data_IF_694379370374
#
_entry.id   IF_694379370374
#
_cell.length_a   1.000
_cell.length_b   1.000
_cell.length_c   1.000
_cell.angle_alpha   90.00
_cell.angle_beta   90.00
_cell.angle_gamma   90.00
#
_symmetry.space_group_name_H-M   'P 1'
#
loop_
_entity.id
_entity.type
_entity.pdbx_description
1 polymer ?
#
# COMPACT_ATOMS: atom_id res chain seq x y z
N UNK A 1 16.37 -23.28 -4.49
CA UNK A 1 16.30 -22.62 -3.60
C UNK A 1 14.84 -23.16 -2.49
N UNK A 2 14.55 -23.13 -1.63
CA UNK A 2 13.39 -23.14 -1.09
C UNK A 2 12.74 -22.10 -0.85
N UNK A 3 11.60 -21.84 -0.53
CA UNK A 3 10.27 -20.37 -0.94
C UNK A 3 10.64 -19.27 -0.18
N UNK A 4 11.13 -19.36 0.93
CA UNK A 4 11.81 -18.58 1.86
C UNK A 4 13.44 -17.94 1.40
N UNK A 5 14.30 -19.00 0.86
CA UNK A 5 15.46 -18.18 0.22
C UNK A 5 15.02 -17.32 -1.17
N UNK A 6 14.07 -17.96 -1.86
CA UNK A 6 13.51 -17.07 -2.71
C UNK A 6 13.14 -15.54 -2.19
N UNK A 7 12.35 -15.65 -1.43
CA UNK A 7 11.75 -14.50 -0.57
C UNK A 7 12.89 -13.36 -0.14
N UNK A 8 13.87 -14.27 0.44
CA UNK A 8 15.00 -13.24 0.83
C UNK A 8 15.62 -12.79 -0.20
N UNK A 9 15.71 -13.33 -1.29
CA UNK A 9 16.23 -12.87 -2.81
C UNK A 9 15.67 -11.88 -3.41
N UNK A 10 14.28 -12.24 -2.94
CA UNK A 10 13.67 -10.78 -3.58
C UNK A 10 14.06 -9.63 -2.86
N UNK A 11 13.84 -9.78 -1.52
CA UNK A 11 13.70 -8.72 -0.56
C UNK A 11 15.48 -8.05 -0.99
N UNK A 12 16.53 -8.55 -1.31
CA UNK A 12 17.54 -8.05 -1.34
C UNK A 12 18.01 -7.47 -2.55
N UNK A 13 17.12 -8.08 -3.94
CA UNK A 13 17.18 -7.50 -4.91
C UNK A 13 16.25 -6.34 -4.50
N UNK A 14 14.88 -5.80 -4.00
CA UNK A 14 14.10 -4.85 -4.11
C UNK A 14 14.90 -3.65 -2.43
N UNK A 15 15.52 -3.29 -2.62
CA UNK A 15 15.77 -2.87 -1.10
C UNK A 15 14.44 -1.38 -0.91
N UNK A 16 14.05 -0.86 -2.07
CA UNK A 16 13.49 0.80 -1.95
C UNK A 16 12.53 0.50 -2.86
N UNK A 17 11.34 1.09 -2.50
CA UNK A 17 10.42 1.47 -3.54
C UNK A 17 10.24 2.78 -3.58
N UNK A 18 10.29 3.42 -4.56
CA UNK A 18 10.61 5.22 -4.51
C UNK A 18 8.84 5.28 -4.79
N UNK A 19 8.54 6.23 -4.14
CA UNK A 19 7.06 6.92 -4.69
C UNK A 19 6.94 8.04 -5.88
N UNK A 20 7.08 7.91 -7.03
CA UNK A 20 7.55 8.62 -8.17
C UNK A 20 6.22 8.68 -9.12
N UNK A 21 5.14 7.90 -8.70
CA UNK A 21 3.84 8.36 -9.71
C UNK A 21 3.64 9.32 -9.02
N UNK A 22 3.13 10.35 -9.54
CA UNK A 22 2.06 12.03 -9.05
C UNK A 22 0.55 11.52 -9.51
N UNK A 23 0.25 12.06 -8.17
CA UNK A 23 -1.17 12.21 -8.24
C UNK A 23 -1.56 13.71 -8.31
N UNK A 24 -2.79 13.69 -8.81
CA UNK A 24 -3.19 15.00 -8.93
C UNK A 24 -4.71 15.26 -8.52
N UNK A 25 -4.94 16.31 -7.52
CA UNK A 25 -6.79 16.21 -7.18
C UNK A 25 -7.18 17.56 -6.38
N UNK A 26 -7.64 18.30 -7.41
CA UNK A 26 -7.58 20.01 -7.04
C UNK A 26 -6.72 20.82 -6.90
N UNK A 27 -5.86 20.58 -8.21
CA UNK A 27 -4.63 21.54 -8.34
C UNK A 27 -3.19 20.98 -7.57
N UNK A 28 -3.98 19.88 -6.43
CA UNK A 28 -2.98 19.27 -5.15
C UNK A 28 -1.99 18.33 -5.77
N UNK A 29 -0.58 18.05 -6.11
CA UNK A 29 -0.42 17.01 -6.87
C UNK A 29 0.73 16.83 -5.50
N UNK A 30 0.88 15.01 -5.31
CA UNK A 30 1.64 14.13 -4.58
C UNK A 30 2.22 13.37 -5.16
N UNK A 31 3.42 12.81 -4.68
CA UNK A 31 3.54 11.60 -5.27
C UNK A 31 3.26 10.28 -3.98
N UNK A 32 2.53 9.51 -4.80
CA UNK A 32 1.97 7.96 -4.14
C UNK A 32 2.29 6.81 -5.12
N UNK A 33 2.42 5.66 -4.43
CA UNK A 33 3.01 4.20 -5.25
C UNK A 33 2.14 3.47 -5.39
N UNK A 34 1.53 3.38 -6.68
CA UNK A 34 0.75 2.56 -7.58
C UNK A 34 0.81 1.03 -6.99
N UNK A 35 -0.65 0.49 -6.95
CA UNK A 35 -0.53 -0.85 -7.08
C UNK A 35 0.32 -1.39 -8.44
N UNK A 36 0.17 -0.59 -9.44
CA UNK A 36 0.23 -0.89 -11.00
C UNK A 36 2.11 -1.22 -10.73
N UNK A 37 2.29 -0.07 -10.24
CA UNK A 37 3.53 0.28 -10.25
C UNK A 37 4.27 -1.03 -9.12
N UNK A 38 4.02 -1.27 -8.50
CA UNK A 38 4.25 -2.00 -7.52
C UNK A 38 4.14 -3.75 -7.75
N UNK A 39 3.20 -4.21 -8.20
CA UNK A 39 3.02 -5.21 -8.98
C UNK A 39 3.97 -5.57 -10.55
N UNK A 40 4.27 -4.47 -11.13
CA UNK A 40 4.99 -4.65 -12.43
C UNK A 40 6.05 -4.84 -11.61
N UNK A 41 6.94 -4.61 -10.84
CA UNK A 41 8.05 -4.38 -10.16
C UNK A 41 8.31 -6.01 -9.43
N UNK A 42 7.50 -6.19 -9.20
CA UNK A 42 6.63 -7.77 -8.06
C UNK A 42 6.52 -8.81 -9.01
N UNK A 43 5.70 -8.79 -10.20
CA UNK A 43 6.21 -9.54 -11.45
C UNK A 43 7.14 -9.95 -12.02
N UNK A 44 8.15 -8.97 -11.91
CA UNK A 44 9.75 -9.24 -12.50
C UNK A 44 10.51 -10.44 -11.56
N UNK A 45 9.97 -9.93 -10.63
CA UNK A 45 10.91 -10.65 -9.62
C UNK A 45 10.48 -12.26 -8.89
N UNK A 46 8.71 -12.62 -9.49
CA UNK A 46 8.33 -13.97 -9.44
C UNK A 46 8.42 -14.40 -10.43
N UNK A 47 8.48 -13.65 -11.84
CA UNK A 47 9.14 -14.55 -12.72
C UNK A 47 10.44 -15.28 -12.32
N UNK A 48 11.16 -14.08 -12.43
CA UNK A 48 13.22 -14.34 -12.07
C UNK A 48 12.96 -15.39 -11.00
N UNK A 49 12.51 -15.37 -10.10
CA UNK A 49 12.86 -16.69 -8.67
C UNK A 49 12.07 -17.78 -9.33
N UNK A 50 10.81 -17.86 -10.27
CA UNK A 50 9.80 -18.91 -10.35
C UNK A 50 9.23 -19.21 -9.20
N UNK A 51 8.19 -17.82 -8.70
CA UNK A 51 7.22 -17.71 -7.72
C UNK A 51 6.05 -17.73 -8.42
N UNK A 52 4.83 -18.08 -7.86
CA UNK A 52 3.75 -17.55 -8.36
C UNK A 52 2.84 -17.42 -7.17
N UNK A 53 1.71 -16.12 -7.13
CA UNK A 53 1.12 -15.68 -6.56
C UNK A 53 -0.48 -15.64 -6.73
N UNK A 54 -1.39 -16.57 -6.37
CA UNK A 54 -2.59 -16.08 -6.42
C UNK A 54 -3.87 -16.37 -5.25
N UNK A 55 -4.79 -15.53 -4.97
CA UNK A 55 -5.82 -15.64 -4.12
C UNK A 55 -6.25 -17.07 -3.50
N UNK A 56 -6.93 -17.52 -2.97
CA UNK A 56 -7.30 -18.55 -2.65
C UNK A 56 -8.50 -18.49 -1.00
N UNK A 57 -9.05 -17.17 -1.02
CA UNK A 57 -10.22 -17.38 -0.76
C UNK A 57 -10.08 -15.71 -0.59
N UNK A 58 -11.37 -15.19 -0.21
CA UNK A 58 -11.65 -13.85 -0.11
C UNK A 58 -12.93 -13.58 0.51
N UNK A 59 -13.28 -12.96 1.70
CA UNK A 59 -13.90 -12.34 1.82
C UNK A 59 -14.45 -11.18 1.89
N UNK A 60 -15.61 -10.52 1.60
CA UNK A 60 -16.17 -8.75 1.29
C UNK A 60 -17.22 -8.60 2.26
N UNK A 61 -17.54 -7.58 2.20
CA UNK A 61 -18.27 -6.83 3.76
C UNK A 61 -18.11 -5.38 3.14
N UNK A 62 -19.46 -5.15 2.98
CA UNK A 62 -19.94 -3.66 2.74
C UNK A 62 -21.13 -3.20 3.89
N UNK A 63 -20.38 -2.17 4.38
CA UNK A 63 -21.25 -1.05 5.43
C UNK A 63 -21.16 0.27 4.49
N UNK A 64 -22.27 0.71 4.22
CA UNK A 64 -22.62 1.77 3.69
C UNK A 64 -22.08 2.47 2.56
N UNK A 65 -20.85 3.19 2.25
CA UNK A 65 -20.22 3.28 1.26
C UNK A 65 -18.82 2.98 1.37
N UNK A 66 -18.57 1.80 2.35
CA UNK A 66 -16.87 1.07 2.42
C UNK A 66 -17.15 -0.74 2.47
N UNK A 67 -16.44 -0.79 1.43
CA UNK A 67 -16.49 -2.16 1.30
C UNK A 67 -15.22 -2.67 1.75
N UNK A 68 -14.82 -3.49 2.99
CA UNK A 68 -13.62 -4.19 3.34
C UNK A 68 -13.77 -5.42 2.44
N UNK A 69 -12.30 -6.05 2.48
CA UNK A 69 -11.79 -7.26 2.18
C UNK A 69 -10.89 -7.73 2.62
N UNK A 70 -10.95 -9.05 2.98
CA UNK A 70 -9.84 -9.99 3.52
C UNK A 70 -9.60 -10.64 2.65
N UNK A 71 -8.55 -11.26 2.21
CA UNK A 71 -7.77 -11.90 1.21
C UNK A 71 -6.84 -12.83 1.90
N UNK A 72 -7.08 -14.15 1.22
CA UNK A 72 -5.88 -14.97 1.72
C UNK A 72 -4.98 -15.20 0.29
N UNK A 73 -3.57 -15.08 0.32
CA UNK A 73 -3.21 -15.35 -1.36
C UNK A 73 -2.50 -16.53 -0.80
N UNK A 74 -1.83 -17.77 -1.95
CA UNK A 74 -0.96 -18.67 -1.72
C UNK A 74 -0.01 -18.13 -3.00
N UNK A 75 1.58 -17.91 -2.22
CA UNK A 75 2.30 -18.17 -3.02
C UNK A 75 3.30 -19.51 -2.78
N UNK A 76 3.24 -20.03 -4.38
CA UNK A 76 3.98 -21.24 -4.91
C UNK A 76 5.33 -21.41 -5.16
N UNK A 77 6.05 -22.08 -4.47
CA UNK A 77 7.44 -22.23 -5.33
C UNK A 77 7.26 -23.20 -6.45
N UNK A 78 7.05 -22.31 -7.91
CA UNK A 78 6.94 -23.15 -8.84
C UNK A 78 8.10 -24.54 -9.26
N UNK A 79 9.37 -24.57 -8.80
CA UNK A 79 10.48 -25.70 -8.91
C UNK A 79 9.64 -27.08 -8.06
N UNK A 80 8.83 -26.63 -6.98
CA UNK A 80 8.44 -27.76 -6.25
C UNK A 80 7.13 -26.95 -5.55
N UNK A 81 5.83 -27.58 -6.40
CA UNK A 81 4.61 -26.85 -6.07
C UNK A 81 4.24 -26.99 -4.79
N UNK A 82 4.51 -28.52 -4.39
CA UNK A 82 4.27 -28.89 -2.87
C UNK A 82 4.74 -27.77 -1.61
N UNK A 83 5.72 -26.90 -2.28
CA UNK A 83 6.20 -25.85 -0.87
C UNK A 83 5.63 -24.61 -1.30
N UNK A 84 4.50 -24.17 -0.63
CA UNK A 84 3.75 -23.18 -0.69
C UNK A 84 3.51 -22.29 0.97
N UNK A 85 3.36 -20.97 0.41
CA UNK A 85 3.23 -21.18 1.75
C UNK A 85 1.98 -19.30 1.76
N UNK A 86 0.87 -18.93 2.60
CA UNK A 86 -0.36 -18.45 2.66
C UNK A 86 0.13 -17.06 3.26
N UNK A 87 -0.72 -16.21 2.68
CA UNK A 87 -0.52 -14.46 2.94
C UNK A 87 -1.64 -13.96 3.32
N UNK A 88 -1.99 -13.50 4.52
CA UNK A 88 -3.28 -12.59 4.48
C UNK A 88 -3.09 -11.68 4.01
N UNK A 89 -4.31 -10.39 3.29
CA UNK A 89 -4.04 -9.15 3.80
C UNK A 89 -5.71 -8.70 3.79
N UNK A 90 -5.81 -7.50 3.55
CA UNK A 90 -7.33 -6.90 3.55
C UNK A 90 -7.04 -4.83 3.17
N UNK A 91 -8.22 -5.12 2.59
CA UNK A 91 -8.01 -3.20 2.23
C UNK A 91 -9.72 -2.82 2.38
N UNK A 92 -9.60 -1.69 2.12
CA UNK A 92 -11.12 -1.25 2.15
C UNK A 92 -11.20 -0.11 1.10
N UNK A 93 -12.58 -0.28 0.35
CA UNK A 93 -12.37 0.44 -0.90
C UNK A 93 -14.45 1.39 -0.75
N UNK A 94 -13.50 2.66 -0.64
CA UNK A 94 -15.09 3.81 -0.51
C UNK A 94 -15.58 4.23 -1.90
N UNK A 95 -16.83 3.69 -2.09
CA UNK A 95 -17.88 4.28 -3.07
C UNK A 95 -19.09 4.15 -2.97
N UNK A 96 -19.90 5.12 -3.88
CA UNK A 96 -21.01 5.21 -3.42
C UNK A 96 -21.60 4.23 -4.54
N UNK A 97 -21.38 3.12 -5.37
CA UNK A 97 -22.32 2.35 -6.09
C UNK A 97 -21.21 1.03 -6.26
N UNK A 98 -20.71 0.69 -7.62
CA UNK A 98 -20.29 -0.30 -7.31
C UNK A 98 -18.44 -1.02 -7.46
N UNK A 99 -18.09 0.21 -7.34
CA UNK A 99 -16.38 0.24 -7.46
C UNK A 99 -15.72 -0.33 -6.17
N UNK A 100 -16.37 0.11 -5.03
CA UNK A 100 -15.60 -0.54 -3.92
C UNK A 100 -15.15 -1.74 -3.40
N UNK A 101 -15.28 -2.98 -3.94
CA UNK A 101 -14.87 -3.80 -4.01
C UNK A 101 -13.45 -4.36 -4.88
N UNK A 102 -13.30 -3.57 -5.89
CA UNK A 102 -12.15 -3.15 -6.76
C UNK A 102 -11.31 -2.30 -6.09
N UNK A 103 -11.55 -1.62 -5.88
CA UNK A 103 -10.54 -0.89 -4.76
C UNK A 103 -10.03 -0.99 -3.78
N UNK A 104 -11.11 -1.95 -3.03
CA UNK A 104 -10.51 -3.05 -1.58
C UNK A 104 -9.36 -3.74 -2.31
N UNK A 105 -9.59 -4.41 -3.38
CA UNK A 105 -9.28 -5.43 -3.71
C UNK A 105 -7.49 -5.14 -3.98
N UNK A 106 -7.40 -4.00 -4.81
CA UNK A 106 -6.07 -3.20 -5.24
C UNK A 106 -5.47 -2.96 -3.62
N UNK A 107 -5.89 -2.48 -2.70
CA UNK A 107 -5.35 -1.97 -1.69
C UNK A 107 -5.04 -3.17 -1.60
N UNK A 108 -5.69 -4.20 -0.99
CA UNK A 108 -5.28 -5.51 -0.27
C UNK A 108 -4.27 -6.33 -1.02
N UNK A 109 -3.95 -5.88 -2.39
CA UNK A 109 -3.02 -6.41 -2.96
C UNK A 109 -1.64 -5.66 -2.81
N UNK A 110 -1.85 -4.41 -3.02
CA UNK A 110 -0.72 -3.56 -2.73
C UNK A 110 -0.20 -4.10 -1.60
N UNK A 111 -1.11 -3.57 -0.54
CA UNK A 111 -0.29 -3.94 0.58
C UNK A 111 0.44 -5.99 1.23
N UNK A 112 -0.59 -6.45 0.26
CA UNK A 112 0.37 -8.23 0.49
C UNK A 112 1.46 -7.64 -0.41
N UNK A 113 2.02 -7.50 -1.10
CA UNK A 113 3.41 -7.44 -1.74
C UNK A 113 4.20 -6.84 -0.50
N UNK A 114 4.12 -5.21 -0.34
CA UNK A 114 4.90 -4.04 0.44
C UNK A 114 5.16 -4.93 2.11
N UNK A 115 3.67 -5.84 2.65
CA UNK A 115 4.24 -6.04 3.76
C UNK A 115 5.09 -8.05 3.64
N UNK A 116 4.42 -8.64 2.61
CA UNK A 116 5.05 -10.17 2.45
C UNK A 116 6.82 -10.12 2.26
N UNK A 117 7.00 -8.45 1.24
CA UNK A 117 8.22 -8.56 1.33
C UNK A 117 9.39 -7.39 2.22
N UNK A 118 8.30 -6.93 2.78
CA UNK A 118 8.74 -5.90 4.19
C UNK A 118 9.69 -4.94 3.04
N UNK A 119 8.99 -4.28 1.92
CA UNK A 119 9.19 -3.06 1.36
C UNK A 119 9.41 -1.87 1.66
N UNK A 120 10.41 -0.93 2.12
CA UNK A 120 10.02 0.33 2.91
C UNK A 120 10.05 0.92 1.39
N UNK A 121 8.77 1.92 1.60
CA UNK A 121 8.06 2.49 0.49
C UNK A 121 8.53 4.29 0.83
N UNK A 122 8.63 4.57 2.00
CA UNK A 122 8.59 6.50 2.44
C UNK A 122 6.84 6.39 2.74
N UNK A 123 6.40 5.40 2.32
CA UNK A 123 5.26 6.24 2.86
C UNK A 123 4.44 5.39 4.47
N UNK A 124 4.53 6.34 5.15
CA UNK A 124 4.00 6.03 6.53
C UNK A 124 3.04 7.05 7.18
N UNK A 125 1.34 6.18 6.95
CA UNK A 125 0.74 7.07 7.57
C UNK A 125 1.15 7.68 8.79
N UNK A 126 1.60 7.22 9.87
CA UNK A 126 1.90 7.19 10.98
C UNK A 126 3.00 8.93 11.46
N UNK A 127 3.62 9.04 10.35
CA UNK A 127 4.75 10.56 10.39
C UNK A 127 3.67 11.45 9.79
N UNK A 128 2.48 11.46 9.05
CA UNK A 128 1.29 12.04 8.74
C UNK A 128 0.36 12.49 9.65
N UNK A 129 -0.04 13.37 10.24
CA UNK A 129 -1.27 13.40 11.05
C UNK A 129 -2.74 13.94 10.07
N UNK A 130 -3.68 13.37 10.43
CA UNK A 130 -5.05 13.70 9.42
C UNK A 130 -5.06 15.43 9.48
N UNK A 131 -4.29 16.21 10.57
CA UNK A 131 -4.82 17.49 10.45
C UNK A 131 -3.54 18.03 9.68
N UNK A 132 -2.13 17.14 8.99
CA UNK A 132 -1.17 17.59 8.87
C UNK A 132 -1.70 17.65 7.39
N UNK A 133 -2.45 16.35 6.94
CA UNK A 133 -2.72 16.37 5.40
C UNK A 133 -4.22 17.39 5.24
N UNK A 134 -4.92 17.76 5.80
CA UNK A 134 -6.10 18.70 5.92
C UNK A 134 -5.38 20.26 5.51
N UNK A 135 -4.13 20.68 6.04
CA UNK A 135 -3.35 21.34 5.78
C UNK A 135 -3.14 21.91 4.87
N UNK A 136 -1.80 20.50 4.64
CA UNK A 136 -1.48 20.21 3.12
C UNK A 136 -2.59 20.48 1.43
N UNK A 137 -3.66 19.91 2.10
CA UNK A 137 -5.05 20.13 0.99
C UNK A 137 -5.43 21.24 1.04
N UNK A 138 -5.28 21.99 2.20
CA UNK A 138 -5.97 23.42 2.34
C UNK A 138 -5.26 24.34 1.46
N UNK A 139 -4.15 23.95 1.35
CA UNK A 139 -3.18 24.69 1.43
C UNK A 139 -2.48 25.48 1.63
N UNK A 140 -2.73 25.29 2.57
CA UNK A 140 -1.84 25.94 3.28
C UNK A 140 -1.82 26.78 3.55
N UNK A 141 -2.39 27.68 3.68
CA UNK A 141 -2.41 28.69 4.08
C UNK A 141 -1.11 28.62 5.26
N UNK A 142 -0.51 29.75 5.33
CA UNK A 142 0.21 29.45 6.65
C UNK A 142 -0.33 29.48 7.61
N UNK A 143 0.38 29.02 8.56
CA UNK A 143 0.05 29.20 9.82
C UNK A 143 -0.21 30.64 10.45
N UNK A 144 -1.22 30.60 10.71
CA UNK A 144 -1.63 31.37 11.46
C UNK A 144 -0.26 31.93 12.53
N UNK A 145 0.02 33.02 13.06
CA UNK A 145 0.48 33.28 13.90
C UNK A 145 0.87 32.67 14.73
N UNK A 146 1.11 32.64 15.37
CA UNK A 146 1.56 31.67 16.04
C UNK A 146 1.13 31.93 17.04
N UNK A 147 0.75 32.04 17.33
CA UNK A 147 -0.19 32.28 17.87
C UNK A 147 0.31 33.27 18.84
N UNK A 148 0.42 33.76 19.00
CA UNK A 148 1.09 34.06 20.05
C UNK A 148 1.18 34.16 20.28
N UNK A 149 0.59 34.32 21.19
CA UNK A 149 0.82 34.06 21.58
C UNK A 149 0.79 33.22 21.87
N UNK A 150 0.80 33.18 21.45
CA UNK A 150 1.83 31.73 21.22
C UNK A 150 2.38 31.62 21.11
N UNK A 151 2.30 32.01 20.47
CA UNK A 151 2.66 31.88 19.58
C UNK A 151 3.25 30.63 19.70
N UNK A 152 2.72 30.33 19.46
CA UNK A 152 3.37 29.42 19.49
C UNK A 152 3.16 29.43 18.75
N UNK A 153 2.76 28.91 18.47
CA UNK A 153 2.77 28.64 17.51
C UNK A 153 2.97 26.98 17.47
N UNK A 154 2.05 26.81 17.48
CA UNK A 154 1.83 25.96 17.38
C UNK A 154 2.71 25.41 17.05
N UNK A 155 2.95 24.50 16.67
CA UNK A 155 2.86 23.15 16.83
C UNK A 155 2.95 22.39 17.03
N UNK A 156 3.04 21.85 16.75
CA UNK A 156 2.92 21.13 16.56
C UNK A 156 3.47 19.97 17.25
N UNK A 157 3.72 19.51 16.97
CA UNK A 157 4.13 18.51 16.97
C UNK A 157 4.00 17.55 16.61
#
# INVERSE_FOLDING_TARGET
MNIYEKIASIMGDIQYLAKDDRVEFNKTSYRALSEEKVTSIMRAELLKHKLIVYPVAQATNRAGTITHVDVTYRMVNVEDPKEYIEIASCGDGADTQDKGSGKAMTYAFKYMWLRTFALPTGEDPDKISSAELDAKQANIQPPGPPCADCGKEIMPY
#
